data_IF_168107951192
#
_entry.id   IF_168107951192
#
_cell.length_a   1.000
_cell.length_b   1.000
_cell.length_c   1.000
_cell.angle_alpha   90.00
_cell.angle_beta   90.00
_cell.angle_gamma   90.00
#
_symmetry.space_group_name_H-M   'P 1'
#
loop_
_entity.id
_entity.type
_entity.pdbx_description
1 polymer ?
#
# COMPACT_ATOMS: atom_id res chain seq x y z
N UNK A 1 -15.38 -20.41 3.80
CA UNK A 1 -14.88 -18.87 3.73
C UNK A 1 -15.18 -17.44 3.82
N UNK A 2 -16.98 -17.20 3.16
CA UNK A 2 -17.37 -16.26 2.84
C UNK A 2 -17.96 -15.63 4.79
N UNK A 3 -17.88 -16.28 5.57
CA UNK A 3 -19.00 -16.33 6.99
C UNK A 3 -17.75 -15.62 7.61
N UNK A 4 -16.40 -16.11 7.40
CA UNK A 4 -15.01 -15.77 8.09
C UNK A 4 -14.66 -14.50 7.47
N UNK A 5 -14.69 -14.28 6.16
CA UNK A 5 -14.30 -12.75 5.63
C UNK A 5 -15.34 -11.52 6.02
N UNK A 6 -16.36 -11.89 6.08
CA UNK A 6 -17.71 -10.94 7.00
C UNK A 6 -17.43 -10.76 8.45
N UNK A 7 -17.05 -12.02 8.80
CA UNK A 7 -16.31 -11.37 10.00
C UNK A 7 -15.17 -10.45 10.31
N UNK A 8 -14.10 -10.78 9.63
CA UNK A 8 -12.94 -10.20 9.45
C UNK A 8 -12.97 -8.70 9.36
N UNK A 9 -13.95 -8.87 7.93
CA UNK A 9 -14.57 -7.30 7.87
C UNK A 9 -15.36 -6.13 8.57
N UNK A 10 -16.07 -7.09 9.85
CA UNK A 10 -17.07 -6.27 10.79
C UNK A 10 -16.30 -5.85 10.94
N UNK A 11 -14.72 -6.90 12.00
CA UNK A 11 -14.22 -6.66 13.33
C UNK A 11 -13.33 -5.41 12.79
N UNK A 12 -12.68 -4.98 11.21
CA UNK A 12 -11.97 -3.82 10.85
C UNK A 12 -12.42 -2.79 11.12
N UNK A 13 -14.09 -2.96 10.75
CA UNK A 13 -14.89 -1.63 10.09
C UNK A 13 -15.29 -1.17 11.77
N UNK A 14 -15.28 -1.92 12.90
CA UNK A 14 -15.76 -1.83 14.13
C UNK A 14 -14.74 -0.99 14.81
N UNK A 15 -13.55 -1.70 14.79
CA UNK A 15 -12.35 -0.90 15.49
C UNK A 15 -12.40 0.58 14.90
N UNK A 16 -11.92 1.73 15.85
CA UNK A 16 -12.05 2.85 16.28
C UNK A 16 -10.81 3.68 15.70
N UNK A 17 -9.52 2.58 15.58
CA UNK A 17 -9.18 3.13 14.74
C UNK A 17 -8.95 3.14 12.87
N UNK A 18 -9.99 2.49 12.50
CA UNK A 18 -10.45 2.71 11.32
C UNK A 18 -11.03 3.54 10.94
N UNK A 19 -11.83 4.04 11.85
CA UNK A 19 -12.68 5.55 11.47
C UNK A 19 -11.55 6.42 11.58
N UNK A 20 -10.56 7.05 12.51
CA UNK A 20 -9.82 7.89 12.61
C UNK A 20 -8.44 7.72 11.66
N UNK A 21 -8.45 6.71 11.05
CA UNK A 21 -7.40 6.45 9.82
C UNK A 21 -8.18 7.61 8.66
N UNK A 22 -9.55 7.31 8.31
CA UNK A 22 -10.10 7.65 7.53
C UNK A 22 -10.09 9.42 7.66
N UNK A 23 -10.22 9.91 8.81
CA UNK A 23 -10.25 10.92 9.45
C UNK A 23 -9.44 11.90 9.06
N UNK A 24 -7.72 11.23 9.44
CA UNK A 24 -6.54 11.69 9.09
C UNK A 24 -6.41 11.99 8.05
N UNK A 25 -6.23 10.58 7.26
CA UNK A 25 -6.48 11.22 5.51
C UNK A 25 -7.20 12.12 4.69
N UNK A 26 -8.32 12.31 5.39
CA UNK A 26 -9.33 13.20 5.22
C UNK A 26 -8.86 14.46 5.50
N UNK A 27 -8.18 14.76 6.91
CA UNK A 27 -7.59 16.23 7.14
C UNK A 27 -6.20 16.47 6.49
N UNK A 28 -5.61 15.35 5.94
CA UNK A 28 -4.45 15.87 5.34
C UNK A 28 -4.40 16.06 3.55
N UNK A 29 -5.31 15.11 3.13
CA UNK A 29 -5.87 16.11 2.36
C UNK A 29 -6.48 17.22 1.94
N UNK A 30 -7.40 17.85 2.70
CA UNK A 30 -7.66 19.31 3.05
C UNK A 30 -6.21 20.01 3.06
N UNK A 31 -5.73 19.70 4.11
CA UNK A 31 -4.44 20.66 4.25
C UNK A 31 -3.60 21.02 3.02
N UNK A 32 -3.42 19.77 2.35
CA UNK A 32 -2.80 19.81 0.90
C UNK A 32 -3.45 20.69 -0.06
N UNK A 33 -4.72 20.32 0.09
CA UNK A 33 -5.46 21.02 -0.91
C UNK A 33 -5.39 22.49 -0.72
N UNK A 34 -5.84 22.73 0.77
CA UNK A 34 -5.69 24.18 0.80
C UNK A 34 -4.48 24.96 0.53
N UNK A 35 -3.18 24.40 0.90
CA UNK A 35 -1.96 24.34 0.46
C UNK A 35 -2.40 24.66 -0.39
N UNK A 36 -2.14 23.88 -1.50
CA UNK A 36 -2.38 24.41 -3.39
C UNK A 36 -2.73 25.35 -3.71
N UNK A 37 -4.25 26.09 -2.95
CA UNK A 37 -5.36 27.12 -3.24
C UNK A 37 -4.63 28.27 -2.92
N UNK A 38 -3.53 28.43 -1.84
CA UNK A 38 -3.16 29.92 -0.89
C UNK A 38 -1.98 29.81 -1.72
N UNK A 39 -0.60 28.66 -1.44
CA UNK A 39 0.67 28.51 -1.91
C UNK A 39 1.11 28.29 -3.14
N UNK A 40 0.32 28.49 -4.68
CA UNK A 40 0.95 27.56 -5.36
C UNK A 40 1.92 27.56 -6.19
N UNK A 41 2.71 28.43 -6.04
CA UNK A 41 4.14 28.35 -6.58
C UNK A 41 4.54 27.62 -5.69
N UNK A 42 4.47 26.85 -4.29
CA UNK A 42 5.50 26.19 -3.32
C UNK A 42 4.41 24.86 -3.91
N UNK A 43 3.35 24.46 -3.59
CA UNK A 43 2.44 23.52 -3.80
C UNK A 43 1.72 23.79 -5.25
N UNK A 44 2.04 23.39 -6.39
CA UNK A 44 1.49 24.01 -7.71
C UNK A 44 0.30 22.87 -7.38
N UNK A 45 -1.04 23.06 -8.10
CA UNK A 45 -2.29 22.69 -7.76
C UNK A 45 -2.27 21.06 -8.42
N UNK A 46 -1.70 20.97 -9.21
CA UNK A 46 -1.94 19.67 -10.67
C UNK A 46 -1.09 19.01 -10.13
N UNK A 47 0.36 18.78 -9.99
CA UNK A 47 0.99 17.93 -8.73
C UNK A 47 0.49 17.55 -7.50
N UNK A 48 -0.12 18.66 -6.65
CA UNK A 48 -0.98 18.19 -5.17
C UNK A 48 -1.72 17.24 -5.82
N UNK A 49 -3.03 17.27 -7.14
CA UNK A 49 -3.95 16.70 -7.07
C UNK A 49 -3.32 15.33 -7.62
N UNK A 50 -2.52 15.48 -8.83
CA UNK A 50 -1.46 14.14 -9.17
C UNK A 50 -1.28 13.16 -8.12
N UNK A 51 -0.78 13.59 -7.08
CA UNK A 51 -0.49 12.63 -6.01
C UNK A 51 -1.86 12.39 -4.54
N UNK A 52 -2.59 13.31 -4.86
CA UNK A 52 -3.88 12.89 -3.99
C UNK A 52 -3.29 13.59 -3.18
N UNK A 53 -3.41 14.85 -3.74
CA UNK A 53 -3.02 15.59 -1.56
C UNK A 53 -2.34 15.14 -0.97
N UNK A 54 -1.25 14.34 -1.61
CA UNK A 54 -0.23 13.87 -0.49
C UNK A 54 -0.85 12.18 -0.28
N UNK A 55 -2.04 12.44 -0.27
CA UNK A 55 -2.92 10.98 0.74
C UNK A 55 -2.02 10.14 0.58
N UNK A 56 -2.05 9.11 -0.33
CA UNK A 56 -1.07 8.02 -1.10
C UNK A 56 -0.26 7.25 0.25
N UNK A 57 0.66 8.30 0.30
CA UNK A 57 2.03 8.48 1.29
C UNK A 57 1.41 7.90 2.20
N UNK A 58 0.74 8.18 3.02
CA UNK A 58 -0.02 8.19 4.21
C UNK A 58 -0.59 6.59 4.21
N UNK A 59 -1.40 6.66 3.11
CA UNK A 59 -1.79 5.32 3.06
C UNK A 59 -1.05 3.89 3.37
N UNK A 60 -0.11 4.25 3.31
CA UNK A 60 0.82 2.76 3.50
C UNK A 60 1.26 2.33 4.75
N UNK A 61 1.19 4.17 5.74
CA UNK A 61 1.66 3.41 7.49
C UNK A 61 0.29 3.00 7.78
N UNK A 62 -0.98 3.46 7.57
CA UNK A 62 -2.36 2.75 8.38
C UNK A 62 -2.22 1.11 7.76
N UNK A 63 -1.62 0.94 6.04
CA UNK A 63 -1.72 -0.34 5.76
C UNK A 63 -0.83 -1.46 6.76
N UNK A 64 0.67 -0.74 6.78
CA UNK A 64 1.03 -1.47 7.02
C UNK A 64 0.62 -2.30 8.92
N UNK A 65 0.07 -0.57 9.69
CA UNK A 65 -0.44 -0.86 11.05
C UNK A 65 -1.50 -2.26 10.73
N UNK A 66 -1.95 -2.19 10.10
CA UNK A 66 -3.39 -2.94 9.86
C UNK A 66 -3.13 -4.34 9.74
N UNK A 67 -2.38 -4.53 8.14
CA UNK A 67 -1.49 -5.84 8.29
C UNK A 67 -0.76 -6.49 9.14
N UNK A 68 0.06 -5.39 9.92
CA UNK A 68 1.08 -6.78 11.04
C UNK A 68 -0.12 -7.06 12.27
N UNK A 69 -0.80 -5.67 12.58
CA UNK A 69 -1.80 -6.12 13.84
C UNK A 69 -2.88 -7.44 13.21
N UNK A 70 -3.12 -7.07 12.20
CA UNK A 70 -4.48 -8.25 11.87
C UNK A 70 -3.66 -9.71 11.61
N UNK A 71 -2.22 -9.63 11.34
CA UNK A 71 -2.15 -11.47 11.80
C UNK A 71 -1.43 -11.30 13.29
N UNK A 72 -0.65 -10.74 14.01
CA UNK A 72 -0.32 -10.85 15.47
C UNK A 72 -1.40 -11.01 16.25
N UNK A 73 -2.03 -10.07 15.88
CA UNK A 73 -3.05 -9.64 17.74
C UNK A 73 -3.83 -11.43 17.77
N UNK A 74 -4.01 -12.50 16.89
CA UNK A 74 -4.62 -13.63 17.16
C UNK A 74 -3.14 -14.43 17.58
N UNK A 75 -1.86 -14.23 17.77
CA UNK A 75 -0.75 -14.77 18.66
C UNK A 75 -1.10 -14.34 19.99
N UNK A 76 -1.17 -12.99 20.00
CA UNK A 76 -0.64 -12.12 21.21
C UNK A 76 -1.89 -12.39 21.92
N UNK A 77 -2.85 -12.48 21.55
CA UNK A 77 -4.14 -12.95 22.48
C UNK A 77 -4.43 -14.45 22.68
N UNK A 78 -3.92 -15.22 22.09
CA UNK A 78 -4.01 -16.81 22.55
C UNK A 78 -5.56 -16.92 21.59
N UNK A 79 -6.03 -16.32 20.67
CA UNK A 79 -7.49 -16.68 20.08
C UNK A 79 -7.24 -17.16 18.72
N UNK A 80 -6.29 -17.71 18.25
CA UNK A 80 -6.23 -18.40 17.07
C UNK A 80 -6.62 -19.99 17.29
N UNK A 81 -6.50 -19.98 19.01
CA UNK A 81 -6.47 -21.41 18.85
C UNK A 81 -8.58 -21.90 18.86
N UNK A 82 -8.67 -20.67 19.44
CA UNK A 82 -10.35 -20.56 19.14
C UNK A 82 -10.78 -20.58 17.67
N UNK A 83 -10.33 -19.91 16.64
CA UNK A 83 -10.48 -19.99 15.60
C UNK A 83 -10.06 -21.34 14.29
N UNK A 84 -9.67 -21.83 15.32
CA UNK A 84 -9.02 -23.36 14.72
C UNK A 84 -9.56 -24.40 14.90
N UNK A 85 -10.46 -24.53 15.97
CA UNK A 85 -11.29 -25.02 16.82
C UNK A 85 -12.96 -25.28 16.66
N UNK A 86 -13.00 -23.90 15.51
CA UNK A 86 -14.02 -24.28 14.97
C UNK A 86 -14.29 -24.42 13.20
N UNK A 87 -13.30 -25.33 13.06
CA UNK A 87 -13.37 -26.21 11.40
C UNK A 87 -12.50 -25.49 10.57
N UNK A 88 -12.48 -24.07 10.82
CA UNK A 88 -11.33 -23.67 9.97
C UNK A 88 -9.72 -24.09 9.56
N UNK A 89 -9.63 -24.31 8.01
CA UNK A 89 -8.14 -24.37 8.46
C UNK A 89 -7.19 -23.54 8.38
N UNK A 90 -5.86 -23.14 9.17
CA UNK A 90 -5.03 -22.38 9.00
C UNK A 90 -4.85 -21.36 7.76
N UNK A 91 -4.63 -21.97 6.46
CA UNK A 91 -4.35 -21.24 5.32
C UNK A 91 -5.40 -20.29 5.22
N UNK A 92 -6.82 -21.18 5.49
CA UNK A 92 -8.34 -20.66 4.87
C UNK A 92 -8.06 -18.96 6.03
N UNK A 93 -7.76 -19.24 7.33
CA UNK A 93 -8.03 -18.41 8.08
C UNK A 93 -6.92 -16.34 7.53
N UNK A 94 -5.76 -17.23 7.25
CA UNK A 94 -4.75 -16.33 6.58
C UNK A 94 -5.32 -15.44 5.34
N UNK A 95 -5.51 -16.56 4.33
CA UNK A 95 -6.34 -15.95 3.39
C UNK A 95 -7.63 -14.88 3.19
N UNK A 96 -8.67 -15.19 4.15
CA UNK A 96 -9.08 -14.32 4.56
C UNK A 96 -9.02 -13.17 4.88
N UNK A 97 -8.36 -12.74 5.33
CA UNK A 97 -7.34 -11.61 6.35
C UNK A 97 -6.55 -11.04 5.17
N UNK A 98 -6.11 -11.65 3.94
CA UNK A 98 -5.71 -10.66 2.68
C UNK A 98 -6.39 -10.49 2.07
N UNK A 99 -8.02 -11.04 2.25
CA UNK A 99 -9.09 -10.76 1.03
C UNK A 99 -9.41 -9.36 2.17
N UNK A 100 -9.55 -9.19 3.23
CA UNK A 100 -10.18 -8.43 3.98
C UNK A 100 -9.07 -6.72 4.32
N UNK A 101 -7.60 -6.85 3.97
CA UNK A 101 -6.81 -5.91 3.76
C UNK A 101 -7.27 -5.99 2.34
N UNK A 102 -7.33 -6.47 1.21
CA UNK A 102 -7.38 -6.27 0.08
C UNK A 102 -8.38 -5.21 -0.35
N UNK A 103 -10.10 -5.99 0.00
CA UNK A 103 -10.87 -4.79 0.49
C UNK A 103 -10.61 -3.47 1.14
N UNK A 104 -10.02 -3.33 2.20
CA UNK A 104 -9.99 -2.27 2.89
C UNK A 104 -8.98 -1.53 2.22
N UNK A 105 -7.84 -1.66 1.44
CA UNK A 105 -7.00 -0.76 0.72
C UNK A 105 -7.61 -0.10 -0.44
N UNK A 106 -8.52 -1.03 -1.16
CA UNK A 106 -8.90 -0.75 -2.30
C UNK A 106 -10.17 0.65 -1.90
N UNK A 107 -10.71 0.03 -0.68
CA UNK A 107 -11.85 1.52 -0.38
C UNK A 107 -11.12 2.19 0.03
N UNK A 108 -9.93 2.43 0.61
CA UNK A 108 -9.14 3.88 0.98
C UNK A 108 -8.45 4.44 0.18
N UNK A 109 -7.85 3.76 -1.34
CA UNK A 109 -7.24 3.84 -2.47
C UNK A 109 -8.27 4.77 -3.33
N UNK A 110 -9.60 4.56 -3.62
CA UNK A 110 -10.60 4.69 -4.40
C UNK A 110 -11.31 5.75 -3.40
N UNK A 111 -11.69 5.68 -2.22
CA UNK A 111 -12.32 6.69 -0.96
C UNK A 111 -11.06 8.01 -1.64
N UNK A 112 -9.84 7.76 -1.48
CA UNK A 112 -9.01 8.66 -1.12
C UNK A 112 -8.71 9.79 -2.80
N UNK A 113 -8.93 9.03 -3.93
CA UNK A 113 -8.99 9.06 -4.62
C UNK A 113 -10.54 10.03 -5.46
N UNK A 114 -11.48 9.66 -5.06
CA UNK A 114 -13.23 10.45 -4.82
C UNK A 114 -12.88 12.21 -4.17
N UNK A 115 -12.46 11.90 -3.26
CA UNK A 115 -11.75 12.63 -2.42
C UNK A 115 -11.02 13.87 -2.93
N UNK A 116 -9.84 13.61 -3.33
CA UNK A 116 -9.42 14.40 -4.13
C UNK A 116 -10.51 15.07 -5.07
N UNK A 117 -10.79 13.82 -6.45
CA UNK A 117 -11.59 14.78 -7.09
C UNK A 117 -12.99 16.03 -6.36
N UNK A 118 -13.43 15.23 -5.64
CA UNK A 118 -14.10 16.37 -4.82
C UNK A 118 -13.43 17.89 -4.23
N UNK A 119 -12.52 17.50 -3.81
CA UNK A 119 -11.31 19.08 -3.07
C UNK A 119 -11.05 19.95 -4.47
N UNK A 120 -10.88 18.46 -5.09
CA UNK A 120 -10.32 19.43 -6.61
C UNK A 120 -11.40 20.44 -7.01
N UNK A 121 -12.96 19.81 -7.04
CA UNK A 121 -14.12 20.84 -7.76
C UNK A 121 -14.48 21.99 -6.89
N UNK A 122 -13.64 21.68 -5.39
CA UNK A 122 -14.62 22.53 -4.74
C UNK A 122 -13.31 23.68 -4.44
N UNK A 123 -12.27 23.36 -4.11
CA UNK A 123 -10.93 23.96 -3.83
C UNK A 123 -10.13 25.05 -5.11
N UNK A 124 -10.17 23.77 -5.43
CA UNK A 124 -8.76 24.24 -6.83
C UNK A 124 -9.28 24.31 -8.27
N UNK A 125 -10.61 24.22 -8.20
CA UNK A 125 -11.01 24.27 -9.48
C UNK A 125 -10.48 25.53 -10.68
N UNK A 126 -10.52 26.32 -10.33
CA UNK A 126 -10.12 27.79 -10.60
C UNK A 126 -8.53 27.85 -11.15
N UNK A 127 -7.58 26.94 -10.90
CA UNK A 127 -6.26 26.31 -10.66
C UNK A 127 -5.29 25.77 -11.65
N UNK A 128 -6.45 24.55 -12.65
CA UNK A 128 -6.41 24.16 -13.52
C UNK A 128 -7.62 23.64 -14.13
N UNK A 129 -7.82 23.62 -15.78
CA UNK A 129 -9.10 22.58 -16.23
C UNK A 129 -8.29 21.18 -16.47
N UNK A 130 -9.46 19.90 -15.50
CA UNK A 130 -8.72 18.64 -15.83
C UNK A 130 -9.65 18.06 -16.71
N UNK A 131 -10.90 18.19 -16.62
CA UNK A 131 -11.98 17.82 -17.23
C UNK A 131 -11.52 17.73 -18.95
N UNK A 132 -11.22 18.55 -19.91
CA UNK A 132 -10.33 18.40 -21.39
C UNK A 132 -9.33 17.46 -21.88
N UNK A 133 -8.58 16.73 -20.32
CA UNK A 133 -7.41 15.83 -21.72
C UNK A 133 -7.69 14.72 -20.59
N UNK A 134 -8.09 13.86 -21.87
CA UNK A 134 -8.07 12.40 -21.59
C UNK A 134 -6.62 11.36 -20.82
N UNK A 135 -5.55 12.13 -21.40
CA UNK A 135 -4.32 11.76 -21.36
C UNK A 135 -3.76 11.95 -19.82
N UNK A 136 -4.45 13.03 -19.47
CA UNK A 136 -4.40 13.31 -17.48
C UNK A 136 -4.50 12.56 -16.90
N UNK A 137 -6.10 12.22 -17.08
CA UNK A 137 -7.02 10.84 -16.50
C UNK A 137 -6.28 9.11 -16.78
N UNK A 138 -5.81 9.27 -17.64
CA UNK A 138 -5.47 8.08 -18.05
C UNK A 138 -3.57 7.81 -17.47
N UNK A 139 -3.05 8.79 -16.97
CA UNK A 139 -1.97 9.00 -16.38
C UNK A 139 -2.09 9.20 -14.67
N UNK A 140 -3.19 9.80 -14.55
CA UNK A 140 -3.36 9.93 -13.34
C UNK A 140 -3.91 8.61 -12.62
N UNK A 141 -4.71 7.84 -13.16
CA UNK A 141 -5.34 6.66 -12.93
C UNK A 141 -4.08 5.50 -12.56
N UNK A 142 -3.33 5.71 -13.87
CA UNK A 142 -2.01 4.57 -13.28
C UNK A 142 -1.07 5.17 -12.51
N UNK A 143 -1.12 5.97 -12.15
CA UNK A 143 -0.31 6.70 -11.40
C UNK A 143 -0.55 5.98 -9.60
N UNK A 144 -2.10 6.22 -9.63
CA UNK A 144 -3.40 5.27 -7.88
C UNK A 144 -3.16 3.87 -8.16
N UNK A 145 -2.81 3.31 -9.22
CA UNK A 145 -2.58 1.63 -9.71
C UNK A 145 -1.54 1.76 -9.41
N UNK A 146 -0.48 2.44 -9.71
CA UNK A 146 1.14 1.91 -9.35
C UNK A 146 1.63 2.15 -8.03
N UNK A 147 0.86 2.64 -7.36
CA UNK A 147 0.96 3.56 -5.38
C UNK A 147 0.30 2.08 -4.92
N UNK A 148 -0.73 1.62 -5.78
CA UNK A 148 -1.80 0.20 -5.17
C UNK A 148 -1.21 -0.47 -4.90
N UNK A 149 -0.13 -0.66 -6.25
CA UNK A 149 0.44 -2.27 -6.50
C UNK A 149 1.75 -2.15 -5.73
N UNK A 150 2.35 -1.42 -5.30
CA UNK A 150 3.82 -0.92 -4.61
C UNK A 150 3.26 -0.91 -3.11
N UNK A 151 2.12 -0.39 -2.51
CA UNK A 151 1.83 -0.95 -1.75
C UNK A 151 1.68 -2.45 -1.00
N UNK A 152 0.55 -3.08 -2.35
CA UNK A 152 0.77 -4.16 -1.86
C UNK A 152 2.01 -5.18 -2.52
N UNK A 153 3.15 -4.69 -2.48
CA UNK A 153 4.52 -5.48 -2.44
C UNK A 153 4.81 -5.30 -0.78
N UNK A 154 4.61 -3.63 -0.71
CA UNK A 154 5.18 -4.22 0.76
C UNK A 154 4.65 -5.21 1.43
N UNK A 155 3.73 -4.41 1.55
CA UNK A 155 1.85 -5.44 2.25
C UNK A 155 2.33 -6.82 2.80
N UNK A 156 2.57 -7.58 1.21
CA UNK A 156 3.38 -9.19 1.00
C UNK A 156 4.06 -9.49 1.83
N UNK A 157 5.26 -8.19 2.28
CA UNK A 157 6.56 -8.48 2.40
C UNK A 157 6.32 -8.31 3.99
N UNK A 158 5.71 -7.37 4.67
CA UNK A 158 4.77 -7.30 6.03
C UNK A 158 4.14 -8.14 6.64
N UNK A 159 3.22 -8.89 5.89
CA UNK A 159 2.41 -10.07 6.26
C UNK A 159 3.52 -11.67 6.34
N UNK A 160 4.75 -11.38 5.56
CA UNK A 160 5.22 -12.33 5.85
C UNK A 160 6.58 -12.07 6.99
N UNK A 161 6.73 -11.16 7.25
CA UNK A 161 7.52 -10.65 8.24
C UNK A 161 6.47 -10.59 9.61
N UNK A 162 5.64 -10.25 9.70
CA UNK A 162 4.44 -10.47 10.90
C UNK A 162 4.17 -11.73 10.94
N UNK A 163 4.29 -12.63 10.07
CA UNK A 163 4.06 -14.28 10.59
C UNK A 163 5.19 -14.83 11.48
N UNK A 164 6.39 -14.10 11.93
CA UNK A 164 7.16 -14.23 12.08
C UNK A 164 7.17 -13.95 13.67
N UNK A 165 6.47 -12.46 13.85
CA UNK A 165 6.25 -12.13 15.09
C UNK A 165 5.21 -12.15 16.09
N UNK A 166 5.46 -12.68 17.34
CA UNK A 166 4.53 -12.56 18.38
C UNK A 166 3.92 -11.23 18.70
N UNK A 167 4.38 -10.19 19.05
CA UNK A 167 4.20 -8.92 19.62
C UNK A 167 3.31 -8.11 18.29
N UNK A 168 2.57 -7.54 18.27
CA UNK A 168 1.55 -6.60 17.49
C UNK A 168 2.32 -5.44 17.33
N UNK A 169 2.31 -4.29 18.40
CA UNK A 169 4.00 -3.82 18.30
C UNK A 169 5.18 -3.71 17.75
N UNK A 170 5.71 -5.08 17.85
CA UNK A 170 7.42 -5.03 17.39
C UNK A 170 6.60 -5.34 15.88
N UNK A 171 5.92 -5.88 14.89
CA UNK A 171 5.68 -5.98 13.74
C UNK A 171 5.14 -4.85 13.29
N UNK A 172 4.52 -4.20 13.88
CA UNK A 172 4.31 -2.79 13.41
C UNK A 172 5.36 -1.96 12.92
N UNK A 173 6.10 -1.62 14.09
CA UNK A 173 7.63 -0.84 14.31
C UNK A 173 8.83 -1.48 13.00
N UNK A 174 8.59 -2.85 12.41
CA UNK A 174 9.46 -3.71 11.84
C UNK A 174 8.80 -3.15 10.42
N UNK A 175 7.21 -2.82 10.38
CA UNK A 175 7.21 -2.84 8.88
C UNK A 175 7.08 -1.32 8.34
N UNK A 176 7.25 -0.51 9.58
CA UNK A 176 6.87 1.28 9.23
C UNK A 176 8.65 1.25 9.11
N UNK A 177 9.73 0.60 9.75
CA UNK A 177 11.14 0.64 9.65
C UNK A 177 11.74 0.24 8.23
N UNK A 178 10.94 -0.68 7.82
CA UNK A 178 11.36 -1.56 6.72
C UNK A 178 10.97 -0.84 5.54
N UNK A 179 9.83 -0.05 5.43
CA UNK A 179 8.93 1.06 4.46
C UNK A 179 10.41 2.40 4.09
N UNK A 180 11.41 2.72 5.45
CA UNK A 180 11.88 3.95 5.08
C UNK A 180 13.42 2.90 4.93
N UNK A 181 13.69 1.79 4.98
CA UNK A 181 14.96 1.23 4.59
C UNK A 181 15.23 1.00 3.37
N UNK A 182 14.33 0.56 2.82
CA UNK A 182 13.42 -0.19 1.84
C UNK A 182 13.98 0.87 0.91
N UNK A 183 12.97 2.66 1.31
CA UNK A 183 13.89 4.27 0.32
C UNK A 183 14.90 3.68 0.11
N UNK A 184 15.67 4.17 1.23
CA UNK A 184 16.89 4.11 1.49
C UNK A 184 18.08 3.55 0.88
N UNK A 185 17.66 2.03 0.76
CA UNK A 185 18.56 0.84 0.07
C UNK A 185 18.06 0.61 -1.37
N UNK A 186 17.25 1.76 -1.84
CA UNK A 186 17.04 1.63 -3.20
C UNK A 186 18.08 2.91 -3.91
N UNK A 187 18.54 3.54 -3.47
CA UNK A 187 19.85 4.67 -3.72
C UNK A 187 20.79 3.69 -4.09
N UNK A 188 21.68 2.83 -3.37
CA UNK A 188 22.83 2.58 -3.85
C UNK A 188 22.02 1.46 -4.68
N UNK A 189 21.12 0.43 -4.56
CA UNK A 189 20.90 -0.57 -5.44
C UNK A 189 20.27 0.26 -6.92
N UNK A 190 20.17 1.05 -7.52
CA UNK A 190 20.28 1.47 -8.52
C UNK A 190 21.55 2.09 -9.61
N UNK A 191 22.38 1.62 -8.45
CA UNK A 191 24.69 2.05 -8.67
C UNK A 191 24.59 0.97 -8.82
N UNK A 192 24.26 -0.38 -8.58
CA UNK A 192 24.43 -2.08 -8.89
C UNK A 192 23.67 -2.12 -9.68
N UNK A 193 22.46 -2.18 -10.19
CA UNK A 193 21.84 -2.48 -11.53
C UNK A 193 22.85 -2.23 -12.77
N UNK A 194 23.28 -0.68 -12.30
CA UNK A 194 24.18 0.04 -13.73
C UNK A 194 25.40 -1.25 -13.83
N UNK A 195 25.58 -1.75 -13.00
CA UNK A 195 26.95 -2.72 -12.93
C UNK A 195 26.89 -4.01 -13.49
N UNK A 196 25.61 -4.35 -12.69
CA UNK A 196 25.29 -5.77 -12.71
C UNK A 196 23.35 -5.74 -13.13
N UNK A 197 23.36 -6.15 -14.25
CA UNK A 197 22.20 -6.11 -15.32
C UNK A 197 21.00 -7.22 -14.60
N UNK A 198 21.89 -8.43 -14.14
CA UNK A 198 20.61 -9.20 -13.62
C UNK A 198 20.32 -8.84 -12.38
N UNK A 199 20.49 -7.48 -11.35
CA UNK A 199 20.06 -7.17 -9.95
C UNK A 199 18.85 -6.02 -10.54
N UNK A 200 18.52 -6.23 -12.03
CA UNK A 200 17.31 -5.21 -11.94
C UNK A 200 15.88 -5.74 -12.14
N UNK A 201 16.08 -7.43 -11.95
CA UNK A 201 15.20 -8.12 -11.21
C UNK A 201 14.87 -8.01 -9.35
N UNK A 202 15.25 -7.76 -9.02
CA UNK A 202 15.33 -7.55 -7.26
C UNK A 202 13.63 -6.82 -7.15
N UNK A 203 13.40 -7.18 -5.79
CA UNK A 203 12.32 -6.96 -5.37
C UNK A 203 12.27 -5.50 -5.05
N UNK A 204 13.57 -4.77 -4.37
CA UNK A 204 13.81 -3.36 -4.56
C UNK A 204 13.50 -2.68 -6.10
N UNK A 205 14.10 -2.55 -6.98
CA UNK A 205 13.62 -2.22 -8.33
C UNK A 205 12.44 -2.35 -8.41
N UNK A 206 11.31 -3.21 -8.27
CA UNK A 206 9.83 -3.20 -8.21
C UNK A 206 9.29 -1.91 -7.74
N UNK A 207 9.76 -1.39 -6.64
CA UNK A 207 9.23 -0.33 -5.93
C UNK A 207 9.08 1.10 -6.55
N UNK A 208 10.05 1.13 -8.13
CA UNK A 208 10.45 1.82 -8.45
C UNK A 208 9.12 2.32 -9.93
N UNK A 209 7.78 1.36 -9.89
CA UNK A 209 6.70 0.88 -10.42
C UNK A 209 6.14 2.36 -10.65
N UNK A 210 5.93 3.09 -9.63
CA UNK A 210 5.08 4.14 -9.72
C UNK A 210 5.92 5.17 -10.01
N UNK A 211 6.99 5.92 -9.00
CA UNK A 211 7.87 6.30 -9.40
C UNK A 211 8.15 6.45 -11.25
N UNK A 212 8.27 5.64 -11.74
CA UNK A 212 8.03 5.37 -13.52
C UNK A 212 7.58 5.61 -14.18
N UNK A 213 5.95 5.57 -14.24
CA UNK A 213 4.76 5.72 -14.42
C UNK A 213 4.66 7.15 -14.35
N UNK A 214 5.04 8.02 -13.15
CA UNK A 214 5.46 9.69 -13.40
C UNK A 214 6.14 10.09 -14.09
N UNK A 215 7.52 9.19 -14.36
CA UNK A 215 8.68 9.73 -14.93
C UNK A 215 9.03 9.11 -15.71
N UNK A 216 9.01 8.33 -17.03
CA UNK A 216 9.27 7.89 -17.66
C UNK A 216 10.83 7.40 -18.17
N UNK A 217 11.38 8.44 -17.85
CA UNK A 217 13.34 8.52 -17.87
C UNK A 217 13.64 8.13 -17.12
N UNK A 218 12.93 7.54 -15.69
CA UNK A 218 13.72 6.42 -14.63
C UNK A 218 13.56 5.20 -15.46
N UNK A 219 13.01 5.13 -16.59
CA UNK A 219 13.08 3.77 -17.14
C UNK A 219 14.68 3.29 -17.52
N UNK A 220 15.85 4.34 -17.80
CA UNK A 220 16.84 4.03 -17.92
C UNK A 220 17.78 3.56 -16.79
N UNK A 221 16.93 4.06 -15.58
CA UNK A 221 17.41 3.78 -14.21
C UNK A 221 17.44 2.37 -13.99
N UNK A 222 15.93 2.01 -13.95
CA UNK A 222 15.78 0.63 -13.60
C UNK A 222 15.98 -0.40 -14.71
N UNK A 223 16.57 -0.17 -15.95
CA UNK A 223 16.58 -1.07 -16.90
C UNK A 223 15.42 -2.18 -17.21
N UNK A 224 13.95 -1.56 -16.77
CA UNK A 224 12.90 -2.43 -17.24
C UNK A 224 12.14 -1.43 -17.73
N UNK A 225 10.98 -2.29 -18.56
CA UNK A 225 9.69 -1.43 -19.21
C UNK A 225 8.26 -1.47 -17.97
N UNK A 226 7.76 -0.52 -18.33
CA UNK A 226 6.38 -0.72 -17.09
C UNK A 226 5.87 -1.45 -17.12
N UNK A 227 5.61 -2.43 -18.20
CA UNK A 227 5.24 -4.01 -18.18
C UNK A 227 5.93 -4.74 -17.72
N UNK A 228 7.16 -4.63 -17.16
CA UNK A 228 8.32 -5.65 -17.10
C UNK A 228 7.98 -5.19 -15.12
N UNK A 229 7.85 -4.08 -15.03
CA UNK A 229 8.00 -3.80 -13.32
C UNK A 229 6.50 -4.17 -12.63
N UNK A 230 5.23 -3.85 -13.57
CA UNK A 230 4.27 -4.65 -13.41
C UNK A 230 3.94 -6.01 -12.94
N UNK A 231 4.51 -6.85 -13.98
CA UNK A 231 4.75 -8.31 -13.82
C UNK A 231 5.65 -8.64 -12.95
N UNK A 232 6.92 -7.78 -12.34
CA UNK A 232 7.78 -8.16 -11.34
C UNK A 232 7.03 -7.85 -10.23
N UNK A 233 6.53 -7.01 -10.17
CA UNK A 233 5.75 -6.87 -8.58
C UNK A 233 4.49 -7.49 -8.17
N UNK A 234 4.02 -8.19 -9.09
CA UNK A 234 2.78 -9.19 -8.89
C UNK A 234 3.61 -10.64 -8.82
N UNK A 235 4.86 -10.93 -9.34
CA UNK A 235 5.77 -12.06 -8.69
C UNK A 235 6.01 -11.84 -7.83
N UNK A 236 6.72 -11.07 -7.10
CA UNK A 236 6.74 -10.52 -5.61
C UNK A 236 5.69 -10.71 -4.90
N UNK A 237 4.90 -10.30 -5.06
CA UNK A 237 3.78 -10.39 -4.34
C UNK A 237 3.25 -11.61 -3.85
N UNK A 238 2.81 -12.34 -5.02
CA UNK A 238 2.81 -13.83 -4.92
C UNK A 238 3.29 -14.50 -4.46
N UNK A 239 5.45 -14.20 -4.49
CA UNK A 239 5.82 -15.02 -3.87
C UNK A 239 5.71 -14.53 -2.53
N UNK A 240 5.85 -13.72 -1.75
CA UNK A 240 6.13 -13.55 -0.19
C UNK A 240 4.76 -13.55 -0.01
N UNK A 241 3.22 -13.82 -0.30
CA UNK A 241 2.02 -14.48 0.26
C UNK A 241 1.98 -15.57 0.08
N UNK A 242 2.81 -16.70 -0.56
CA UNK A 242 3.06 -17.59 -0.54
C UNK A 242 3.88 -18.42 0.73
N UNK A 243 4.93 -18.04 0.03
CA UNK A 243 5.63 -18.29 1.64
C UNK A 243 5.49 -17.80 3.07
N UNK A 244 4.78 -16.66 2.95
CA UNK A 244 3.78 -16.26 4.37
C UNK A 244 2.90 -17.69 4.73
N UNK A 245 2.45 -17.89 3.92
CA UNK A 245 1.38 -19.21 3.98
C UNK A 245 1.77 -20.16 4.51
N UNK A 246 3.11 -20.41 3.78
CA UNK A 246 4.12 -21.84 4.11
C UNK A 246 4.20 -21.85 5.51
N UNK A 247 5.23 -20.84 6.15
CA UNK A 247 5.76 -20.18 6.97
C UNK A 247 4.65 -20.27 8.77
N UNK A 248 3.22 -19.07 8.12
CA UNK A 248 2.41 -19.66 9.25
C UNK A 248 1.66 -21.25 9.09
N UNK A 249 1.83 -22.56 8.16
CA UNK A 249 1.35 -23.20 8.30
C UNK A 249 1.94 -23.78 8.94
N UNK A 250 3.82 -23.55 9.34
CA UNK A 250 4.27 -24.21 10.05
C UNK A 250 4.65 -23.82 11.38
N UNK A 251 3.83 -23.01 11.92
CA UNK A 251 4.16 -22.62 13.50
C UNK A 251 3.40 -22.95 14.19
N UNK A 252 4.10 -23.46 15.52
CA UNK A 252 3.18 -24.08 16.44
C UNK A 252 2.49 -23.34 17.28
N UNK A 253 1.54 -23.41 17.83
CA UNK A 253 0.43 -22.83 18.82
C UNK A 253 0.23 -23.17 20.03
#
# INVERSE_FOLDING_TARGET
MMTLYRQELTKLFKKKSTIWCGLILATIALIFAILARIKPTIFPAKTMFAANFEVQQFIVFFMVAAAATMITMEFQFGTIKHVLTQRYSRPLVLVSKWLVLLTYSLLLYVGSSLFAILLKVCLVNDKFAIFTRAKFWHDWLAGVGGEFLNTWLLLSLVLLIAALFKSSGAAVAVGIIGYFVLGMVNIPMIALIRKYTWLKWNPLNMFNFSAQLGLPTLSKITNLTDVQLFWGNLAYIILFLVLGLLFFRRREV
#
